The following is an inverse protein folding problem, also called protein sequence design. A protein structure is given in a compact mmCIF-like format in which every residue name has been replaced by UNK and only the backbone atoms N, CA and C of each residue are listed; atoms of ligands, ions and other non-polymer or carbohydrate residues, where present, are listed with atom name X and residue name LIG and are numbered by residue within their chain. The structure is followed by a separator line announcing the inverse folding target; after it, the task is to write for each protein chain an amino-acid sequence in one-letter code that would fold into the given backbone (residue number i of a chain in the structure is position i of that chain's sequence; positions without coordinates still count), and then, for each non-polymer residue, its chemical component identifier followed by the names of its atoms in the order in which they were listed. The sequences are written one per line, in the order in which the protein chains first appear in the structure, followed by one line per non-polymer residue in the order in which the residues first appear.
data_IF_628797656548
#
_entry.id   IF_628797656548
#
_cell.length_a   1.000
_cell.length_b   1.000
_cell.length_c   1.000
_cell.angle_alpha   90.00
_cell.angle_beta   90.00
_cell.angle_gamma   90.00
#
_symmetry.space_group_name_H-M   'P 1'
#
loop_
_entity.id
_entity.type
_entity.pdbx_description
1 polymer ?
#
# COMPACT_ATOMS: atom_id res chain seq x y z
N UNK A 1 -0.84 4.98 2.82
CA UNK A 1 -1.12 5.38 1.60
C UNK A 1 -1.75 3.96 1.16
N UNK A 2 -3.26 4.52 0.82
CA UNK A 2 -3.99 3.72 0.26
C UNK A 2 -3.29 2.80 -1.18
N UNK A 3 -3.00 2.04 -1.61
CA UNK A 3 -2.63 1.41 -2.76
C UNK A 3 -3.86 1.68 -4.19
N UNK A 4 -5.19 1.51 -3.91
CA UNK A 4 -6.15 1.78 -4.65
C UNK A 4 -5.58 2.91 -5.64
N UNK A 5 -6.43 2.34 -6.67
CA UNK A 5 -5.98 3.67 -7.75
C UNK A 5 -6.45 4.76 -7.70
N UNK A 6 -6.26 6.01 -7.86
CA UNK A 6 -7.16 7.08 -7.29
C UNK A 6 -7.01 7.55 -6.29
N UNK A 7 -6.85 6.56 -5.24
CA UNK A 7 -6.92 6.63 -3.85
C UNK A 7 -5.37 7.90 -3.71
N UNK A 8 -5.96 8.83 -2.53
CA UNK A 8 -4.26 9.68 -2.26
C UNK A 8 -4.78 10.00 -0.66
N UNK A 9 -5.32 8.74 0.00
CA UNK A 9 -5.17 8.77 1.54
C UNK A 9 -3.99 8.38 1.85
N UNK A 10 -3.31 9.15 3.10
CA UNK A 10 -2.72 9.00 4.01
C UNK A 10 -2.65 8.84 5.55
N UNK A 11 -1.93 8.50 5.95
CA UNK A 11 -2.09 8.33 7.45
C UNK A 11 -0.73 7.85 8.60
N UNK A 12 -0.67 7.85 9.52
CA UNK A 12 0.30 7.21 10.16
C UNK A 12 0.15 5.78 10.00
N UNK A 13 1.00 5.08 9.99
CA UNK A 13 1.22 3.50 9.87
C UNK A 13 0.69 2.83 11.31
N UNK A 14 1.03 3.85 12.20
CA UNK A 14 0.72 3.17 13.60
C UNK A 14 -1.19 3.04 13.49
N UNK A 15 -1.71 4.42 13.16
CA UNK A 15 -3.36 4.85 12.70
C UNK A 15 -4.11 3.24 11.93
N UNK A 16 -3.11 2.86 10.85
CA UNK A 16 -3.90 2.90 9.75
C UNK A 16 -3.92 0.91 10.28
N UNK A 17 -2.99 0.25 11.81
CA UNK A 17 -2.39 -0.83 11.85
C UNK A 17 -3.79 -1.04 12.87
N UNK A 18 -3.60 -0.13 14.07
CA UNK A 18 -4.72 0.00 14.52
C UNK A 18 -6.52 0.19 14.37
N UNK A 19 -6.56 1.14 13.05
CA UNK A 19 -7.82 0.81 12.58
C UNK A 19 -7.76 -0.85 11.94
N UNK A 20 -7.12 -1.33 11.02
CA UNK A 20 -7.27 -2.51 10.67
C UNK A 20 -7.71 -3.57 11.85
N UNK A 21 -6.28 -3.81 12.98
CA UNK A 21 -6.70 -4.73 14.13
C UNK A 21 -8.25 -4.56 14.45
N UNK A 22 -8.49 -3.38 14.82
CA UNK A 22 -10.05 -3.43 15.02
C UNK A 22 -11.20 -4.17 14.78
N UNK A 23 -10.78 -4.34 13.47
CA UNK A 23 -11.59 -5.12 12.23
C UNK A 23 -11.56 -6.37 12.46
N UNK A 24 -10.72 -6.76 13.12
CA UNK A 24 -9.70 -7.99 13.07
C UNK A 24 -10.64 -9.26 14.16
N UNK A 25 -10.87 -10.44 13.80
CA UNK A 25 -11.71 -11.19 14.42
C UNK A 25 -10.79 -12.10 15.86
N UNK A 26 -9.47 -11.44 15.42
CA UNK A 26 -8.47 -12.26 16.49
C UNK A 26 -8.08 -10.80 17.67
N UNK A 27 -8.32 -11.18 18.35
CA UNK A 27 -8.25 -9.72 19.30
C UNK A 27 -6.26 -9.71 19.97
N UNK A 28 -5.82 -10.72 19.79
CA UNK A 28 -4.34 -10.75 20.46
C UNK A 28 -3.96 -10.52 19.17
N UNK A 29 -4.26 -10.45 18.12
CA UNK A 29 -3.66 -10.20 16.50
C UNK A 29 -2.57 -8.73 16.16
N UNK A 30 -1.50 -9.12 16.15
CA UNK A 30 -0.57 -8.04 16.41
C UNK A 30 -0.23 -7.61 14.48
N UNK A 31 -0.24 -8.48 13.19
CA UNK A 31 -0.23 -7.76 12.18
C UNK A 31 -1.73 -7.56 11.80
N UNK A 32 -2.15 -6.97 11.13
CA UNK A 32 -3.29 -7.39 10.37
C UNK A 32 -2.96 -7.86 8.94
N UNK A 33 -3.95 -8.81 8.37
CA UNK A 33 -3.89 -9.48 6.90
C UNK A 33 -4.60 -8.47 6.49
N UNK A 34 -5.24 -7.43 6.47
CA UNK A 34 -6.48 -6.93 5.56
C UNK A 34 -7.17 -5.25 6.32
N UNK A 35 -7.14 -4.79 5.34
CA UNK A 35 -7.82 -3.24 5.95
C UNK A 35 -9.08 -2.69 4.98
N UNK A 36 -9.68 -2.13 5.01
CA UNK A 36 -10.87 -1.05 4.19
C UNK A 36 -10.04 0.45 4.41
N UNK A 37 -9.92 1.16 3.41
CA UNK A 37 -9.76 2.45 3.33
C UNK A 37 -10.58 3.14 3.87
N UNK A 38 -10.72 4.28 5.22
CA UNK A 38 -11.38 5.17 5.55
C UNK A 38 -12.23 6.53 4.69
N UNK A 39 -10.91 6.10 3.60
CA UNK A 39 -11.52 7.55 2.46
C UNK A 39 -12.34 6.84 1.50
N UNK A 40 -12.02 5.96 0.54
CA UNK A 40 -12.39 5.47 -0.78
C UNK A 40 -13.33 3.92 0.20
N UNK A 41 -12.96 3.32 0.99
CA UNK A 41 -13.78 2.28 0.93
C UNK A 41 -13.51 0.87 0.49
N UNK A 42 -12.25 0.81 -0.12
CA UNK A 42 -11.57 0.06 -0.76
C UNK A 42 -11.02 -0.54 0.15
N UNK A 43 -11.35 -2.14 -0.17
CA UNK A 43 -10.28 -3.03 0.01
C UNK A 43 -9.09 -3.40 0.41
N UNK A 44 -8.60 -3.55 1.44
CA UNK A 44 -6.44 -3.52 1.08
C UNK A 44 -5.56 -4.54 2.02
N UNK A 45 -5.25 -5.50 0.66
CA UNK A 45 -4.05 -6.62 1.38
C UNK A 45 -3.31 -5.53 2.17
N UNK A 46 -3.02 -5.73 3.64
CA UNK A 46 -1.79 -5.03 4.83
C UNK A 46 -0.41 -5.45 3.92
N UNK A 47 0.35 -6.53 3.89
CA UNK A 47 1.20 -6.76 2.93
C UNK A 47 1.55 -6.19 1.76
N UNK A 48 0.33 -5.72 0.60
CA UNK A 48 0.71 -4.89 -0.41
C UNK A 48 0.98 -2.63 0.22
N UNK A 49 -0.17 -2.70 0.84
CA UNK A 49 0.57 -1.20 1.66
C UNK A 49 1.40 -1.19 2.06
N UNK A 50 2.01 -2.15 3.05
CA UNK A 50 3.60 -2.58 3.52
C UNK A 50 4.34 -2.19 2.35
N UNK A 51 4.71 -3.12 1.70
CA UNK A 51 5.43 -3.05 -0.13
C UNK A 51 5.64 -1.61 -0.44
N UNK A 52 4.30 -0.82 -0.70
CA UNK A 52 4.16 0.20 -1.16
C UNK A 52 5.18 1.25 -0.34
N UNK A 53 4.89 1.09 0.92
CA UNK A 53 5.21 2.08 1.87
C UNK A 53 6.86 1.96 2.06
N UNK A 54 7.44 0.93 1.61
CA UNK A 54 9.05 0.37 1.91
C UNK A 54 9.49 0.56 0.50
N UNK A 55 8.74 0.16 -0.48
CA UNK A 55 9.53 1.11 -1.69
C UNK A 55 9.83 2.21 -1.71
N UNK A 56 8.96 3.30 -1.09
CA UNK A 56 8.72 4.39 -0.95
C UNK A 56 9.94 4.92 -0.30
N UNK A 57 10.15 4.68 1.00
CA UNK A 57 10.87 4.99 1.92
C UNK A 57 12.36 4.57 1.91
N UNK A 58 12.37 3.46 1.81
CA UNK A 58 13.87 2.42 1.66
C UNK A 58 14.26 2.22 -0.19
N UNK A 59 13.16 1.77 -0.93
CA UNK A 59 13.71 1.21 -1.84
C UNK A 59 13.49 2.01 -2.92
N UNK A 60 14.05 3.38 -2.87
CA UNK A 60 14.08 4.57 -3.94
C UNK A 60 15.01 3.95 -5.69
N UNK A 61 16.07 3.02 -5.40
CA UNK A 61 16.46 2.45 -6.76
C UNK A 61 16.02 1.60 -7.29
N UNK A 62 14.90 0.46 -6.23
CA UNK A 62 13.93 -0.35 -6.85
C UNK A 62 12.72 0.28 -7.64
N UNK A 63 12.09 1.22 -6.74
CA UNK A 63 11.30 1.90 -7.72
C UNK A 63 11.85 2.51 -9.55
N UNK A 64 12.93 3.25 -9.18
CA UNK A 64 13.77 4.02 -10.48
C UNK A 64 13.53 2.72 -11.49
N UNK A 65 14.34 1.69 -11.21
CA UNK A 65 13.99 0.50 -12.09
C UNK A 65 13.08 -0.10 -12.99
N UNK A 66 12.14 0.04 -11.88
CA UNK A 66 10.70 -0.41 -12.11
C UNK A 66 9.86 0.74 -13.11
N UNK A 67 10.31 1.85 -13.10
CA UNK A 67 9.50 2.80 -13.41
C UNK A 67 10.48 2.83 -14.94
N UNK A 68 11.93 3.19 -14.77
CA UNK A 68 12.78 2.85 -16.27
C UNK A 68 12.12 1.69 -16.91
N UNK A 69 11.92 0.65 -16.75
CA UNK A 69 11.18 -0.38 -17.46
C UNK A 69 10.11 -0.03 -18.00
N UNK A 70 9.15 0.18 -16.94
CA UNK A 70 7.51 0.70 -17.90
C UNK A 70 7.49 1.68 -18.69
N UNK A 71 8.99 2.47 -18.84
CA UNK A 71 8.71 3.76 -19.79
C UNK A 71 8.96 3.13 -21.19
N UNK A 72 10.43 2.02 -21.09
CA UNK A 72 10.59 1.57 -22.05
C UNK A 72 9.92 0.27 -22.70
N UNK A 73 8.88 -0.09 -22.31
CA UNK A 73 7.97 -0.73 -22.56
C UNK A 73 6.45 0.23 -23.22
N UNK A 74 6.23 0.77 -22.77
CA UNK A 74 5.53 2.32 -23.22
C UNK A 74 5.78 2.26 -24.70
N UNK A 75 7.40 3.16 -24.58
CA UNK A 75 7.50 2.87 -25.86
C UNK A 75 7.60 2.54 -27.17
N UNK A 76 7.80 1.13 -26.85
CA UNK A 76 7.80 -0.12 -27.57
C UNK A 76 6.77 -0.31 -28.46
N UNK A 77 5.15 0.49 -27.80
CA UNK A 77 4.23 -0.10 -28.29
C UNK A 77 3.62 1.15 -28.85
N UNK A 78 4.21 2.21 -29.00
CA UNK A 78 3.43 3.67 -29.72
C UNK A 78 4.68 3.23 -31.60
#
# INVERSE_FOLDING_TARGET
MCPNDGCEAMGHLDCWSKRALASDDDPEAILPNSCDCPSCGGHIRWGDMIKELSLRTRGAGEVEKLLKKKRRLAAKES
#
